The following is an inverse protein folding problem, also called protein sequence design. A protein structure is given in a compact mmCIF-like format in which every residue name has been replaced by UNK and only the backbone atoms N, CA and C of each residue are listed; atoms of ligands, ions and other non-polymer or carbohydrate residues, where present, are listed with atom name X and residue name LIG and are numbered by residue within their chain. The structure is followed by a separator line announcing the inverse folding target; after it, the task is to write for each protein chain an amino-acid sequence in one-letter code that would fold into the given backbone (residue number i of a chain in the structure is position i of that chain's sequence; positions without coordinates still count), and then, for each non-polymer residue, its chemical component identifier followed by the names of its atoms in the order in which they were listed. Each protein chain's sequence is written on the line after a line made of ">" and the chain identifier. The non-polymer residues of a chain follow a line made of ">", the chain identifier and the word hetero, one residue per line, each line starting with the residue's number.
data_IF_785336964733
#
_entry.id   IF_785336964733
#
_cell.length_a   1.000
_cell.length_b   1.000
_cell.length_c   1.000
_cell.angle_alpha   90.00
_cell.angle_beta   90.00
_cell.angle_gamma   90.00
#
_symmetry.space_group_name_H-M   'P 1'
#
loop_
_entity.id
_entity.type
_entity.pdbx_description
1 polymer ?
#
# COMPACT_ATOMS: atom_id res chain seq x y z
N UNK A 1 -20.71 58.34 -18.47
CA UNK A 1 -19.50 58.47 -17.32
C UNK A 1 -18.50 57.61 -17.46
N UNK A 2 -17.49 58.00 -17.79
CA UNK A 2 -16.21 57.35 -17.42
C UNK A 2 -15.71 56.64 -16.94
N UNK A 3 -15.17 55.44 -17.71
CA UNK A 3 -13.46 55.34 -17.55
C UNK A 3 -13.20 53.88 -16.32
N UNK A 4 -11.77 53.16 -16.42
CA UNK A 4 -10.91 53.01 -17.03
C UNK A 4 -10.55 51.60 -17.50
N UNK A 5 -9.92 51.53 -17.97
CA UNK A 5 -9.05 50.37 -18.69
C UNK A 5 -7.26 50.34 -18.07
N UNK A 6 -6.92 49.69 -17.03
CA UNK A 6 -5.53 49.63 -17.00
C UNK A 6 -5.23 48.45 -16.77
N UNK A 7 -4.23 48.19 -18.00
CA UNK A 7 -3.48 46.90 -18.23
C UNK A 7 -1.85 47.41 -17.95
N UNK A 8 -1.10 46.92 -16.82
CA UNK A 8 -0.04 46.97 -16.29
C UNK A 8 0.70 46.07 -16.12
N UNK A 9 1.47 45.78 -17.68
CA UNK A 9 2.61 45.02 -18.00
C UNK A 9 3.74 45.58 -16.82
N UNK A 10 4.21 44.55 -16.01
CA UNK A 10 5.72 44.64 -14.94
C UNK A 10 6.93 43.57 -15.43
N UNK A 11 7.24 44.01 -16.64
CA UNK A 11 8.39 43.84 -16.31
C UNK A 11 9.45 44.46 -16.41
N UNK A 12 10.31 44.26 -15.28
CA UNK A 12 11.63 45.20 -15.60
C UNK A 12 12.41 44.28 -14.25
N UNK A 13 13.78 43.88 -14.88
CA UNK A 13 14.87 43.03 -13.81
C UNK A 13 15.38 44.39 -13.30
N UNK A 14 15.70 43.96 -11.92
CA UNK A 14 16.82 44.89 -11.38
C UNK A 14 17.80 44.00 -11.06
N UNK A 15 18.93 43.59 -11.28
CA UNK A 15 20.28 42.54 -10.77
C UNK A 15 20.74 43.35 -9.70
N UNK A 16 21.18 42.54 -8.74
CA UNK A 16 21.76 43.34 -7.53
C UNK A 16 22.75 41.83 -6.77
N UNK A 17 24.42 41.94 -7.70
CA UNK A 17 25.06 41.28 -6.67
C UNK A 17 25.31 41.53 -5.16
N UNK A 18 25.64 40.97 -4.39
CA UNK A 18 26.44 40.38 -3.53
C UNK A 18 26.18 39.05 -2.47
N UNK A 19 27.29 38.57 -2.42
CA UNK A 19 26.62 37.27 -1.51
C UNK A 19 27.75 36.17 -1.53
N UNK A 20 29.00 35.94 -2.16
CA UNK A 20 29.72 35.35 -1.90
C UNK A 20 29.96 34.66 -0.65
N UNK A 21 28.95 33.47 -0.36
CA UNK A 21 29.15 32.92 0.88
C UNK A 21 29.07 31.01 0.18
N UNK A 22 30.28 30.82 0.35
CA UNK A 22 30.38 29.29 -0.08
C UNK A 22 29.51 28.03 1.13
N UNK A 23 29.04 27.19 0.09
CA UNK A 23 28.64 25.83 0.31
C UNK A 23 28.12 25.69 -0.81
N UNK A 24 28.79 23.81 -1.05
CA UNK A 24 29.15 22.93 -2.11
C UNK A 24 27.74 22.88 -3.23
N UNK A 25 27.78 22.56 -4.27
CA UNK A 25 26.66 22.18 -4.80
C UNK A 25 25.34 21.16 -4.03
N UNK A 26 24.92 21.11 -3.33
CA UNK A 26 23.68 20.66 -3.43
C UNK A 26 23.83 20.15 -4.60
N UNK A 27 23.55 19.01 -4.74
CA UNK A 27 22.99 18.66 -6.03
C UNK A 27 21.42 18.84 -5.69
N UNK A 28 20.74 19.46 -6.70
CA UNK A 28 19.40 19.51 -6.33
C UNK A 28 19.07 18.16 -6.83
N UNK A 29 18.55 17.01 -5.73
CA UNK A 29 17.87 16.32 -5.54
C UNK A 29 16.84 16.11 -6.48
N UNK A 30 16.21 15.19 -7.34
CA UNK A 30 15.23 15.43 -8.50
C UNK A 30 14.62 15.34 -6.66
N UNK A 31 13.15 16.34 -6.97
CA UNK A 31 12.11 15.62 -6.51
C UNK A 31 11.53 14.37 -6.73
N UNK A 32 11.85 13.32 -5.95
CA UNK A 32 11.74 11.71 -6.59
C UNK A 32 10.16 11.58 -6.48
N UNK A 33 9.74 11.44 -7.58
CA UNK A 33 8.07 11.40 -8.10
C UNK A 33 7.35 10.09 -7.04
N UNK A 34 6.51 9.87 -7.12
CA UNK A 34 5.93 9.02 -6.27
C UNK A 34 6.23 7.38 -6.19
N UNK A 35 7.30 7.13 -5.15
CA UNK A 35 7.52 5.83 -5.46
C UNK A 35 6.86 4.18 -5.12
N UNK A 36 6.99 3.45 -5.76
CA UNK A 36 5.84 2.55 -5.30
C UNK A 36 6.75 1.45 -4.76
N UNK A 37 6.23 0.78 -3.50
CA UNK A 37 7.09 -0.76 -2.41
C UNK A 37 5.82 -1.97 -2.61
N UNK A 38 6.11 -3.10 -3.32
CA UNK A 38 5.24 -4.12 -2.87
C UNK A 38 6.01 -5.02 -1.60
N UNK A 39 5.15 -5.58 -0.96
CA UNK A 39 5.01 -6.46 -0.09
C UNK A 39 4.25 -7.66 -0.17
N UNK A 40 4.66 -9.04 0.35
CA UNK A 40 3.99 -10.32 0.11
C UNK A 40 3.54 -10.60 1.59
N UNK A 41 2.18 -11.07 1.48
CA UNK A 41 1.62 -11.47 2.16
C UNK A 41 1.56 -12.53 2.17
N UNK A 42 2.24 -13.83 3.64
CA UNK A 42 2.16 -14.95 3.46
C UNK A 42 0.90 -15.98 5.12
N UNK A 43 0.64 -16.82 4.44
CA UNK A 43 0.25 -17.64 5.60
C UNK A 43 1.48 -18.18 6.40
N UNK A 44 0.83 -17.99 7.16
CA UNK A 44 2.32 -18.66 8.30
C UNK A 44 1.60 -20.03 9.57
N UNK A 45 2.24 -20.36 10.71
CA UNK A 45 1.82 -21.20 11.46
C UNK A 45 1.09 -22.43 11.60
N UNK A 46 0.77 -23.05 12.32
CA UNK A 46 0.17 -24.69 12.62
C UNK A 46 -0.55 -25.35 12.00
N UNK A 47 -1.53 -24.59 10.82
CA UNK A 47 -2.84 -25.13 10.08
C UNK A 47 -1.65 -25.97 9.04
N UNK A 48 -2.76 -27.05 8.81
CA UNK A 48 -2.41 -28.32 7.36
C UNK A 48 -2.71 -27.15 6.29
N UNK A 49 -1.41 -27.43 5.40
CA UNK A 49 -1.64 -26.92 3.84
C UNK A 49 -3.33 -26.81 3.43
N UNK A 50 -3.91 -26.58 2.70
CA UNK A 50 -5.02 -26.72 2.11
C UNK A 50 -6.28 -26.36 2.95
N UNK A 51 -6.01 -26.27 4.28
CA UNK A 51 -7.10 -26.24 5.19
C UNK A 51 -7.84 -24.81 5.37
N UNK A 52 -7.46 -23.87 5.22
CA UNK A 52 -7.85 -22.55 5.12
C UNK A 52 -8.41 -22.22 4.04
N UNK A 53 -9.58 -21.96 3.53
CA UNK A 53 -10.46 -21.64 2.67
C UNK A 53 -11.12 -20.57 3.23
N UNK A 54 -10.85 -19.68 3.93
CA UNK A 54 -11.56 -18.88 4.43
C UNK A 54 -10.53 -17.85 5.25
N UNK A 55 -9.91 -16.37 4.96
CA UNK A 55 -9.14 -15.51 5.44
C UNK A 55 -9.62 -14.60 5.54
N UNK A 56 -9.84 -13.86 7.04
CA UNK A 56 -10.34 -12.43 6.46
C UNK A 56 -9.18 -11.57 7.73
N UNK A 57 -8.61 -10.61 7.47
CA UNK A 57 -7.58 -10.00 8.57
C UNK A 57 -7.71 -8.53 8.18
N UNK A 58 -6.97 -8.02 9.40
CA UNK A 58 -6.93 -6.07 9.32
C UNK A 58 -5.38 -6.23 9.53
N UNK A 59 -4.86 -5.04 8.35
CA UNK A 59 -3.73 -5.00 8.12
C UNK A 59 -3.60 -3.33 8.24
N UNK A 60 -3.13 -2.99 9.57
CA UNK A 60 -2.65 -1.92 9.49
C UNK A 60 -1.79 -0.74 9.36
N UNK A 61 -1.86 0.00 8.21
CA UNK A 61 -0.95 0.64 7.01
C UNK A 61 0.19 1.58 7.82
N UNK A 62 0.87 1.52 7.60
CA UNK A 62 2.18 2.72 8.22
C UNK A 62 1.53 4.43 7.76
N UNK A 63 2.14 4.83 8.23
CA UNK A 63 1.73 6.58 8.12
C UNK A 63 2.68 7.07 6.45
N UNK A 64 2.17 7.42 6.33
CA UNK A 64 2.24 7.58 4.52
C UNK A 64 1.79 6.86 3.16
N UNK A 65 1.80 5.69 3.72
CA UNK A 65 1.57 4.59 2.61
C UNK A 65 0.51 5.03 2.02
N UNK A 66 -0.12 5.28 0.55
CA UNK A 66 -0.54 5.20 -0.17
C UNK A 66 -1.18 3.43 -0.89
N UNK A 67 -2.71 3.38 -0.89
CA UNK A 67 -3.54 2.42 -2.02
C UNK A 67 -3.87 2.86 -3.10
N UNK A 68 -3.98 2.60 -4.53
CA UNK A 68 -5.00 2.88 -5.30
C UNK A 68 -6.26 2.51 -4.77
N UNK A 69 -7.26 3.13 -4.46
CA UNK A 69 -8.51 2.56 -4.19
C UNK A 69 -9.55 3.17 -5.40
N UNK A 70 -10.75 2.37 -6.04
CA UNK A 70 -11.84 2.72 -6.00
C UNK A 70 -12.46 3.94 -5.06
N UNK A 71 -12.77 5.29 -5.81
CA UNK A 71 -13.65 5.87 -5.05
C UNK A 71 -14.56 6.15 -4.44
N UNK A 72 -15.63 5.00 -4.85
CA UNK A 72 -17.20 4.84 -4.41
C UNK A 72 -17.31 4.37 -3.20
N UNK A 73 -16.31 3.20 -3.09
CA UNK A 73 -16.47 2.43 -1.75
C UNK A 73 -15.37 1.86 -0.95
N UNK A 74 -13.95 2.90 -1.78
CA UNK A 74 -12.74 2.69 -1.08
C UNK A 74 -12.74 1.10 -1.03
N UNK A 75 -12.69 0.30 -1.96
CA UNK A 75 -12.07 -1.09 -2.18
C UNK A 75 -10.45 -0.56 -3.11
N UNK A 76 -9.79 -1.34 -2.32
CA UNK A 76 -8.52 -1.91 -3.20
C UNK A 76 -8.47 -2.28 -4.16
N UNK A 77 -7.69 -1.44 -5.37
CA UNK A 77 -7.98 -1.97 -7.11
C UNK A 77 -6.71 -3.09 -6.82
N UNK A 78 -6.81 -3.49 -8.06
CA UNK A 78 -5.94 -5.13 -8.25
C UNK A 78 -4.58 -4.08 -8.62
N UNK A 79 -4.00 -3.29 -8.54
CA UNK A 79 -2.65 -2.19 -8.93
C UNK A 79 -2.33 -2.41 -7.35
N UNK A 80 -3.20 -2.05 -6.25
CA UNK A 80 -2.81 -2.45 -5.17
C UNK A 80 -2.72 -3.36 -4.30
N UNK A 81 -3.56 -4.54 -4.77
CA UNK A 81 -3.45 -5.95 -3.97
C UNK A 81 -3.63 -6.65 -4.93
N UNK A 82 -2.74 -7.59 -4.99
CA UNK A 82 -3.69 -8.52 -5.90
C UNK A 82 -3.01 -10.22 -5.80
N UNK A 83 -3.50 -11.34 -6.44
CA UNK A 83 -3.20 -12.69 -5.47
C UNK A 83 -1.90 -12.79 -6.41
N UNK A 84 -1.33 -13.72 -5.58
CA UNK A 84 -0.04 -14.33 -5.86
C UNK A 84 0.07 -15.54 -6.34
N UNK A 85 1.06 -15.54 -7.71
CA UNK A 85 0.79 -16.57 -8.71
C UNK A 85 0.61 -18.19 -7.54
N UNK A 86 1.20 -18.16 -6.98
CA UNK A 86 0.95 -19.41 -5.63
C UNK A 86 -0.25 -19.52 -5.48
N UNK A 87 -1.09 -18.70 -5.13
CA UNK A 87 -2.61 -18.82 -4.93
C UNK A 87 -3.58 -19.18 -5.75
N UNK A 88 -4.16 -20.30 -4.94
CA UNK A 88 -4.90 -21.54 -5.50
C UNK A 88 -5.84 -20.77 -6.97
N UNK A 89 -6.53 -21.56 -8.45
CA UNK A 89 -6.91 -20.96 -8.92
C UNK A 89 -8.02 -20.93 -8.41
N UNK A 90 -8.76 -19.72 -8.52
CA UNK A 90 -9.93 -19.61 -8.46
C UNK A 90 -10.36 -19.03 -7.24
N UNK A 91 -9.49 -18.70 -6.69
CA UNK A 91 -9.59 -17.84 -5.17
C UNK A 91 -9.97 -16.37 -5.64
N UNK A 92 -10.31 -16.00 -4.74
CA UNK A 92 -11.20 -14.57 -4.71
C UNK A 92 -10.95 -13.47 -3.14
N UNK A 93 -10.31 -12.47 -3.70
CA UNK A 93 -9.60 -11.82 -2.83
C UNK A 93 -10.18 -10.06 -3.10
N UNK A 94 -10.47 -9.58 -1.82
CA UNK A 94 -10.96 -8.25 -1.93
C UNK A 94 -10.40 -7.51 -0.59
N UNK A 95 -10.07 -6.27 -0.89
CA UNK A 95 -9.23 -5.38 0.39
C UNK A 95 -10.43 -3.95 0.37
N UNK A 96 -10.72 -3.51 1.41
CA UNK A 96 -10.79 -2.26 2.07
C UNK A 96 -9.90 -1.56 2.89
N UNK A 97 -10.21 -0.18 2.69
CA UNK A 97 -9.34 0.78 3.55
C UNK A 97 -10.77 1.75 4.31
N UNK A 98 -10.25 2.02 5.42
CA UNK A 98 -10.58 2.65 6.42
C UNK A 98 -9.99 2.95 7.85
N UNK A 99 -9.56 4.45 7.53
CA UNK A 99 -8.96 4.52 8.64
C UNK A 99 -7.97 4.40 9.02
N UNK A 100 -7.22 4.31 8.07
CA UNK A 100 -5.62 3.80 7.97
C UNK A 100 -5.33 2.44 8.15
N UNK A 101 -6.50 1.17 7.87
CA UNK A 101 -6.69 -0.09 8.21
C UNK A 101 -7.24 -0.76 7.09
N UNK A 102 -6.27 -1.98 6.40
CA UNK A 102 -6.76 -2.39 5.31
C UNK A 102 -7.48 -3.53 5.43
N UNK A 103 -8.91 -4.10 5.82
CA UNK A 103 -9.13 -4.86 5.63
C UNK A 103 -9.46 -5.93 4.49
N UNK A 104 -8.50 -7.41 4.76
CA UNK A 104 -8.34 -8.19 3.59
C UNK A 104 -9.23 -9.73 4.04
N UNK A 105 -9.89 -9.91 3.14
CA UNK A 105 -11.01 -10.84 3.08
C UNK A 105 -10.55 -11.96 1.58
N UNK A 106 -10.12 -13.34 1.96
CA UNK A 106 -9.85 -14.32 0.54
C UNK A 106 -10.55 -15.22 0.95
N UNK A 107 -11.19 -16.06 0.10
CA UNK A 107 -11.70 -17.18 -0.53
C UNK A 107 -11.00 -17.90 -1.31
N UNK A 108 -10.89 -19.20 -1.13
CA UNK A 108 -10.74 -20.31 -2.11
C UNK A 108 -11.30 -21.63 -1.58
N UNK A 109 -11.53 -22.07 -2.90
CA UNK A 109 -12.34 -23.41 -2.82
C UNK A 109 -11.65 -24.37 -2.16
N UNK A 110 -10.08 -24.55 -3.02
CA UNK A 110 -9.32 -25.37 -2.76
C UNK A 110 -8.25 -25.31 -1.92
N UNK A 111 -8.59 -24.31 -1.15
CA UNK A 111 -7.85 -24.01 0.46
C UNK A 111 -6.27 -23.36 0.18
N UNK A 112 -6.07 -22.75 1.19
CA UNK A 112 -4.68 -21.89 1.21
C UNK A 112 -3.04 -22.60 1.57
N UNK A 113 -2.20 -22.75 0.53
CA UNK A 113 -0.87 -23.33 1.53
C UNK A 113 -0.48 -22.22 2.11
N UNK A 114 0.57 -22.91 2.99
CA UNK A 114 1.99 -22.01 3.53
C UNK A 114 2.28 -20.91 2.47
N UNK A 115 2.91 -20.05 3.02
CA UNK A 115 3.92 -19.24 2.22
C UNK A 115 2.83 -17.72 1.61
N UNK A 116 3.46 -17.14 0.26
CA UNK A 116 2.92 -15.97 -0.11
C UNK A 116 1.69 -16.67 -0.66
N UNK A 117 0.35 -15.78 -0.81
CA UNK A 117 -0.81 -15.56 -1.45
C UNK A 117 -0.86 -14.50 -2.00
N UNK A 118 -0.52 -13.26 -1.52
CA UNK A 118 -1.26 -12.18 -2.26
C UNK A 118 0.23 -11.30 -2.26
N UNK A 119 0.57 -10.22 -3.01
CA UNK A 119 1.47 -8.87 -3.07
C UNK A 119 0.61 -7.57 -3.09
N UNK A 120 0.80 -6.79 -1.85
CA UNK A 120 0.28 -5.78 -1.60
C UNK A 120 1.23 -4.87 -2.29
N UNK A 121 1.13 -3.74 -2.62
CA UNK A 121 1.62 -2.90 -3.32
C UNK A 121 1.03 -1.17 -2.89
N UNK A 122 2.13 -0.95 -1.96
CA UNK A 122 1.95 0.39 -1.60
C UNK A 122 2.89 1.59 -2.74
N UNK A 123 1.98 2.87 -3.01
CA UNK A 123 2.34 4.24 -3.03
C UNK A 123 2.85 4.72 -2.24
N UNK A 124 4.00 5.51 -2.23
CA UNK A 124 5.12 5.90 -1.09
C UNK A 124 5.25 7.61 -1.90
N UNK A 125 4.50 8.78 -1.12
CA UNK A 125 5.09 10.02 -1.04
C UNK A 125 6.20 10.46 -1.69
N UNK A 126 6.30 11.44 -2.75
CA UNK A 126 7.40 12.04 -3.04
C UNK A 126 8.17 12.66 -1.75
N UNK A 127 9.33 12.45 -1.39
CA UNK A 127 9.89 12.82 -0.26
C UNK A 127 9.99 11.83 1.30
N UNK A 128 9.25 11.03 1.07
CA UNK A 128 9.08 10.23 2.00
C UNK A 128 9.71 8.95 1.80
N UNK A 129 10.26 7.94 3.11
CA UNK A 129 10.74 6.46 3.08
C UNK A 129 9.97 5.75 3.32
N UNK A 130 9.83 4.71 2.17
CA UNK A 130 8.78 3.31 1.73
C UNK A 130 9.21 2.80 3.47
N UNK A 131 8.29 2.55 4.32
CA UNK A 131 8.31 1.63 5.60
C UNK A 131 8.93 -0.01 5.10
N UNK A 132 9.41 -0.28 6.25
CA UNK A 132 9.80 -1.91 5.98
C UNK A 132 8.49 -2.68 6.40
N UNK A 133 8.63 -3.98 6.02
CA UNK A 133 7.13 -4.96 6.28
C UNK A 133 7.02 -5.47 7.70
N UNK A 134 8.32 -4.85 8.22
CA UNK A 134 7.54 -4.71 10.12
C UNK A 134 7.24 -3.77 10.31
N UNK A 135 6.52 -2.79 9.67
CA UNK A 135 5.94 -1.55 10.44
C UNK A 135 4.90 -1.96 9.72
N UNK A 136 4.03 -3.17 9.50
CA UNK A 136 2.40 -3.35 9.51
C UNK A 136 2.48 -4.22 10.34
N UNK A 137 1.47 -4.34 11.33
CA UNK A 137 0.48 -4.84 11.74
C UNK A 137 -0.70 -5.78 11.30
N UNK A 138 -0.73 -6.69 11.63
CA UNK A 138 -1.91 -7.84 11.49
C UNK A 138 -2.58 -7.95 12.59
N UNK A 139 -3.67 -7.94 12.25
CA UNK A 139 -4.65 -7.90 13.60
C UNK A 139 -6.24 -8.62 13.07
N UNK A 140 -6.93 -9.12 14.45
CA UNK A 140 -8.28 -9.41 13.97
C UNK A 140 -8.66 -10.61 13.01
N UNK A 141 -6.99 -11.59 13.00
CA UNK A 141 -7.10 -12.63 12.07
C UNK A 141 -8.34 -13.65 12.21
N UNK A 142 -8.76 -13.88 11.28
CA UNK A 142 -10.07 -15.13 10.89
C UNK A 142 -9.26 -16.31 9.73
N UNK A 143 -8.99 -17.22 10.16
CA UNK A 143 -8.91 -18.23 9.48
C UNK A 143 -10.17 -19.46 9.59
N UNK A 144 -10.68 -19.94 8.70
CA UNK A 144 -11.92 -21.07 8.34
C UNK A 144 -11.36 -21.74 7.28
N UNK A 145 -12.32 -22.70 7.59
CA UNK A 145 -11.96 -24.39 6.90
C UNK A 145 -13.50 -24.49 5.96
N UNK A 146 -13.50 -25.25 5.32
CA UNK A 146 -14.56 -25.64 3.82
C UNK A 146 -15.67 -25.46 4.57
N UNK A 147 -16.24 -25.95 6.25
CA UNK A 147 -17.49 -25.88 6.93
C UNK A 147 -17.54 -23.99 7.37
N UNK A 148 -16.86 -23.24 7.45
CA UNK A 148 -16.49 -21.98 8.04
C UNK A 148 -16.35 -22.48 9.27
N UNK A 149 -15.92 -23.56 9.82
CA UNK A 149 -15.31 -23.57 11.24
C UNK A 149 -13.87 -22.51 11.46
N UNK A 150 -13.73 -21.96 12.60
CA UNK A 150 -12.58 -21.48 12.58
C UNK A 150 -11.52 -22.06 12.91
N UNK A 151 -10.47 -22.05 12.43
CA UNK A 151 -9.29 -22.40 12.49
C UNK A 151 -8.74 -22.12 13.58
N UNK A 152 -7.27 -22.55 14.43
CA UNK A 152 -6.61 -21.97 15.29
C UNK A 152 -5.02 -21.94 14.33
N UNK A 153 -4.26 -21.26 15.34
CA UNK A 153 -3.09 -21.57 15.03
C UNK A 153 -2.37 -20.96 13.14
N UNK A 154 -3.42 -20.36 12.22
CA UNK A 154 -2.95 -19.51 11.28
C UNK A 154 -2.80 -18.14 11.57
N UNK A 155 -1.59 -17.44 10.79
CA UNK A 155 -1.06 -16.17 11.03
C UNK A 155 -0.63 -15.77 9.64
N UNK A 156 -0.89 -14.60 9.59
CA UNK A 156 -0.19 -13.84 8.26
C UNK A 156 0.64 -12.66 8.85
N UNK A 157 1.55 -12.53 8.21
CA UNK A 157 2.79 -11.56 8.15
C UNK A 157 3.45 -10.95 6.64
N UNK A 158 3.34 -9.59 6.85
CA UNK A 158 4.08 -9.12 5.78
C UNK A 158 5.47 -9.21 5.53
N UNK A 159 5.78 -9.44 4.46
CA UNK A 159 7.31 -9.78 4.23
C UNK A 159 7.59 -8.77 3.08
N UNK A 160 8.95 -8.07 3.28
CA UNK A 160 9.37 -7.98 2.15
C UNK A 160 9.75 -8.79 0.92
N UNK A 161 9.77 -7.70 -0.83
CA UNK A 161 9.62 -8.92 -1.77
C UNK A 161 11.88 -9.07 -1.70
N UNK A 162 11.94 -10.82 -2.42
CA UNK A 162 12.85 -10.93 -1.95
C UNK A 162 13.95 -10.09 -2.95
#
# INVERSE_FOLDING_TARGET
>A
MKKTTLLVVSLFILSICSGCGSAGPSASQPAAGPTSRSYQLSLQGSVSPGQVTGLSFDLVLPAGVQLPLDSQDQTVLPAGLALSASAPSGALMEGRVASGVLTVALVSASGLAKGGFATLTAGIPAGASAPSASAFAVTNLQALDLNGTPLTGAAVTVVDPP
#
